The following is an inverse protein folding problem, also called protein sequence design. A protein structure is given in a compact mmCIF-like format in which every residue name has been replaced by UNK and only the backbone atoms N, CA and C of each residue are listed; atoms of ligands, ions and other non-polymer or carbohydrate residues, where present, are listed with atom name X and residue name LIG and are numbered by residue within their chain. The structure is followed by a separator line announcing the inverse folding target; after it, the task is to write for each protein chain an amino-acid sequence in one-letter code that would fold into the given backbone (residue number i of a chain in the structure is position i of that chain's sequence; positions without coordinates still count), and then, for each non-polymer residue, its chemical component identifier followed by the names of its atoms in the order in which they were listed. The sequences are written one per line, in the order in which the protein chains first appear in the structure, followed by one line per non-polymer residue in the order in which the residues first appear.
data_IF_833456041236
#
_entry.id   IF_833456041236
#
_cell.length_a   1.000
_cell.length_b   1.000
_cell.length_c   1.000
_cell.angle_alpha   90.00
_cell.angle_beta   90.00
_cell.angle_gamma   90.00
#
_symmetry.space_group_name_H-M   'P 1'
#
loop_
_entity.id
_entity.type
_entity.pdbx_description
1 polymer ?
#
# COMPACT_ATOMS: atom_id res chain seq x y z
N UNK A 1 46.39 7.98 45.65
CA UNK A 1 47.37 6.87 44.34
C UNK A 1 46.16 6.17 44.33
N UNK A 2 45.49 4.68 45.22
CA UNK A 2 45.67 3.53 45.41
C UNK A 2 43.80 3.66 44.04
N UNK A 3 42.96 4.91 44.35
CA UNK A 3 41.75 5.48 43.63
C UNK A 3 42.18 5.55 42.00
N UNK A 4 43.02 6.04 42.11
CA UNK A 4 43.51 6.43 40.69
C UNK A 4 43.76 5.35 39.93
N UNK A 5 44.53 4.04 39.94
CA UNK A 5 44.65 2.96 39.35
C UNK A 5 43.41 2.25 39.52
N UNK A 6 42.11 2.55 40.09
CA UNK A 6 41.29 1.39 39.91
C UNK A 6 40.72 2.29 39.28
N UNK A 7 40.05 3.34 38.44
CA UNK A 7 39.75 4.15 37.74
C UNK A 7 40.21 3.83 36.11
N UNK A 8 41.88 3.85 35.94
CA UNK A 8 42.31 3.62 35.02
C UNK A 8 42.32 2.20 34.25
N UNK A 9 42.36 1.19 35.44
CA UNK A 9 42.15 -0.34 35.04
C UNK A 9 40.74 -0.65 34.46
N UNK A 10 39.67 0.18 35.26
CA UNK A 10 38.14 0.25 34.98
C UNK A 10 38.05 0.61 33.00
N UNK A 11 38.73 1.65 32.85
CA UNK A 11 38.75 2.37 31.21
C UNK A 11 39.24 1.37 30.46
N UNK A 12 40.51 0.46 30.92
CA UNK A 12 41.50 -0.48 30.26
C UNK A 12 40.33 -1.40 29.89
N UNK A 13 39.47 -2.12 30.97
CA UNK A 13 38.72 -3.32 30.71
C UNK A 13 37.31 -2.86 29.85
N UNK A 14 36.95 -1.62 29.34
CA UNK A 14 36.06 -1.80 28.36
C UNK A 14 36.10 -1.63 27.21
N UNK A 15 37.99 -0.95 26.88
CA UNK A 15 38.49 -0.54 25.85
C UNK A 15 38.54 -2.50 25.23
N UNK A 16 38.63 -2.99 25.52
CA UNK A 16 38.85 -4.79 25.06
C UNK A 16 37.44 -5.47 24.10
N UNK A 17 36.46 -4.44 24.26
CA UNK A 17 35.39 -4.77 23.77
C UNK A 17 35.09 -4.28 22.52
N UNK A 18 35.58 -3.71 21.56
CA UNK A 18 35.72 -2.72 20.46
C UNK A 18 36.73 -4.24 20.13
N UNK A 19 36.04 -5.68 19.82
CA UNK A 19 36.69 -6.20 18.61
C UNK A 19 35.50 -6.38 17.73
N UNK A 20 35.92 -5.40 16.81
CA UNK A 20 35.18 -5.18 15.30
C UNK A 20 35.33 -6.72 14.92
N UNK A 21 34.01 -7.43 14.89
CA UNK A 21 33.74 -8.52 14.37
C UNK A 21 34.33 -8.51 13.23
N UNK A 22 34.95 -9.23 12.97
CA UNK A 22 35.62 -9.40 11.10
C UNK A 22 34.49 -9.70 10.75
N UNK A 23 33.80 -9.30 9.61
CA UNK A 23 33.21 -9.91 8.18
C UNK A 23 33.40 -11.06 8.10
N UNK A 24 32.37 -11.90 8.65
CA UNK A 24 33.02 -13.61 8.56
C UNK A 24 33.07 -13.77 6.74
N UNK A 25 33.94 -13.70 6.28
CA UNK A 25 34.01 -13.92 4.93
C UNK A 25 33.00 -15.10 4.14
N UNK A 26 32.39 -14.69 2.82
CA UNK A 26 31.09 -15.55 2.70
C UNK A 26 31.84 -16.51 2.42
N UNK A 27 31.43 -18.18 2.49
CA UNK A 27 31.99 -19.22 1.93
C UNK A 27 31.96 -18.94 0.27
N UNK A 28 33.49 -19.46 -0.01
CA UNK A 28 33.56 -18.87 -1.42
C UNK A 28 32.80 -19.85 -2.19
N UNK A 29 32.07 -21.07 -1.77
CA UNK A 29 31.14 -22.04 -2.59
C UNK A 29 30.01 -21.92 -1.95
N UNK A 30 29.50 -20.57 -2.26
CA UNK A 30 27.35 -20.85 -2.08
C UNK A 30 27.27 -20.99 -3.47
N UNK A 31 26.24 -22.34 -3.71
CA UNK A 31 25.64 -22.68 -4.38
C UNK A 31 25.30 -21.91 -5.50
N UNK A 32 25.66 -21.67 -6.68
CA UNK A 32 25.01 -20.81 -7.49
C UNK A 32 23.37 -20.73 -7.25
N UNK A 33 23.02 -19.76 -7.46
CA UNK A 33 21.33 -20.13 -7.73
C UNK A 33 20.87 -20.51 -8.91
N UNK A 34 19.72 -21.48 -8.67
CA UNK A 34 19.51 -22.26 -8.79
C UNK A 34 17.99 -20.98 -10.45
N UNK A 35 17.70 -21.98 -11.11
CA UNK A 35 17.25 -21.77 -12.28
C UNK A 35 15.96 -20.70 -11.41
N UNK A 36 15.37 -19.73 -12.15
CA UNK A 36 14.01 -19.30 -11.45
C UNK A 36 12.66 -20.52 -12.02
N UNK A 37 11.94 -20.99 -10.37
CA UNK A 37 11.07 -21.87 -10.79
C UNK A 37 9.93 -20.30 -11.51
N UNK A 38 9.36 -21.12 -12.60
CA UNK A 38 7.95 -20.26 -13.08
C UNK A 38 7.18 -20.27 -12.16
N UNK A 39 6.18 -18.53 -11.81
CA UNK A 39 5.26 -18.62 -11.01
C UNK A 39 4.22 -19.33 -11.30
N UNK A 40 3.84 -20.41 -11.23
CA UNK A 40 2.48 -21.34 -11.35
C UNK A 40 1.24 -20.32 -11.04
N UNK A 41 1.07 -19.85 -11.68
CA UNK A 41 -0.51 -19.19 -11.94
C UNK A 41 -1.77 -19.74 -11.35
N UNK A 42 -2.48 -19.00 -10.53
CA UNK A 42 -3.84 -20.10 -9.52
C UNK A 42 -5.22 -20.13 -11.05
N UNK A 43 -5.01 -20.90 -11.56
CA UNK A 43 -6.82 -21.36 -11.92
C UNK A 43 -7.17 -20.51 -11.72
N UNK A 44 -8.37 -19.32 -12.01
CA UNK A 44 -9.43 -18.51 -11.59
C UNK A 44 -10.46 -18.89 -12.04
N UNK A 45 -11.56 -19.46 -11.63
CA UNK A 45 -13.10 -19.68 -12.02
C UNK A 45 -13.68 -18.51 -11.53
N UNK A 46 -14.23 -18.00 -12.70
CA UNK A 46 -14.74 -16.52 -12.85
C UNK A 46 -16.37 -16.79 -13.09
N UNK A 47 -17.58 -16.60 -11.82
CA UNK A 47 -18.62 -16.17 -11.92
C UNK A 47 -19.16 -15.05 -12.37
N UNK A 48 -20.57 -14.74 -12.73
CA UNK A 48 -21.17 -13.42 -12.45
C UNK A 48 -23.09 -14.04 -12.27
N UNK A 49 -23.26 -13.02 -11.36
CA UNK A 49 -24.63 -13.72 -11.19
C UNK A 49 -25.47 -12.90 -11.55
N UNK A 50 -26.61 -12.58 -11.31
CA UNK A 50 -27.64 -12.72 -11.97
C UNK A 50 -28.13 -10.78 -11.37
N UNK A 51 -27.73 -10.70 -10.79
CA UNK A 51 -27.56 -9.39 -9.93
C UNK A 51 -27.00 -8.74 -10.13
N UNK A 52 -25.55 -9.12 -10.64
CA UNK A 52 -24.11 -8.84 -11.17
C UNK A 52 -23.44 -8.54 -10.48
N UNK A 53 -23.28 -9.44 -9.58
CA UNK A 53 -22.08 -9.58 -8.46
C UNK A 53 -20.86 -10.50 -9.34
N UNK A 54 -20.17 -10.24 -9.12
CA UNK A 54 -19.15 -11.16 -9.81
C UNK A 54 -17.92 -11.80 -8.56
N UNK A 55 -18.08 -13.23 -9.08
CA UNK A 55 -17.29 -14.22 -8.09
C UNK A 55 -16.11 -14.62 -8.76
N UNK A 56 -14.53 -14.73 -7.91
CA UNK A 56 -13.35 -15.05 -8.62
C UNK A 56 -13.29 -15.88 -7.72
N UNK A 57 -12.95 -17.86 -7.82
CA UNK A 57 -12.55 -18.63 -7.01
C UNK A 57 -11.26 -19.55 -7.77
N UNK A 58 -10.85 -20.23 -6.30
CA UNK A 58 -9.35 -20.18 -6.61
C UNK A 58 -9.48 -21.68 -5.43
N UNK A 59 -10.14 -22.86 -6.09
CA UNK A 59 -9.62 -24.21 -5.32
C UNK A 59 -8.14 -24.14 -5.21
N UNK A 60 -7.58 -24.55 -3.67
CA UNK A 60 -6.04 -24.75 -3.36
C UNK A 60 -6.13 -25.99 -2.54
N UNK A 61 -5.55 -26.94 -2.86
CA UNK A 61 -5.23 -27.89 -2.11
C UNK A 61 -4.18 -27.63 -1.10
N UNK A 62 -4.07 -27.77 -0.07
CA UNK A 62 -2.96 -27.88 0.72
C UNK A 62 -2.89 -27.56 2.61
N UNK A 63 -2.94 -26.40 2.66
CA UNK A 63 -3.90 -25.38 3.59
C UNK A 63 -5.06 -25.52 4.08
N UNK A 64 -6.05 -26.21 5.28
CA UNK A 64 -7.32 -26.18 5.38
C UNK A 64 -7.78 -25.02 5.81
N UNK A 65 -7.76 -23.95 5.28
CA UNK A 65 -8.45 -22.58 5.21
C UNK A 65 -8.99 -22.05 3.78
N UNK A 66 -9.48 -21.53 3.95
CA UNK A 66 -10.77 -20.39 3.03
C UNK A 66 -10.34 -19.06 3.11
N UNK A 67 -9.48 -18.38 2.35
CA UNK A 67 -9.69 -16.95 2.49
C UNK A 67 -10.98 -16.15 1.39
N UNK A 68 -11.67 -15.02 2.21
CA UNK A 68 -12.41 -14.37 1.73
C UNK A 68 -12.23 -12.81 1.72
N UNK A 69 -12.84 -12.40 0.07
CA UNK A 69 -12.93 -10.64 0.28
C UNK A 69 -13.62 -10.24 -0.41
N UNK A 70 -14.21 -9.60 0.04
CA UNK A 70 -15.41 -8.61 -0.83
C UNK A 70 -14.28 -7.32 -0.81
N UNK A 71 -14.58 -6.73 -2.63
CA UNK A 71 -14.10 -5.59 -2.49
C UNK A 71 -15.36 -4.84 -3.24
N UNK A 72 -15.63 -4.04 -2.91
CA UNK A 72 -16.62 -2.48 -2.94
C UNK A 72 -16.13 -1.42 -3.69
N UNK A 73 -16.05 -1.24 -5.13
CA UNK A 73 -15.71 0.19 -5.25
C UNK A 73 -16.29 1.11 -4.99
N UNK A 74 -15.17 2.74 -4.47
CA UNK A 74 -16.08 3.84 -3.98
C UNK A 74 -15.00 3.39 -2.44
N UNK A 75 -13.81 3.77 -2.89
CA UNK A 75 -13.27 4.18 -1.53
C UNK A 75 -12.90 5.26 -0.75
N UNK A 76 -11.66 6.00 -0.61
CA UNK A 76 -11.53 7.31 -0.52
C UNK A 76 -11.95 7.94 -1.44
N UNK A 77 -11.39 8.16 -2.48
CA UNK A 77 -11.99 8.77 -3.85
C UNK A 77 -13.11 8.88 -3.55
N UNK A 78 -14.43 8.11 -3.73
CA UNK A 78 -15.47 8.74 -4.12
C UNK A 78 -15.82 9.35 -2.58
N UNK A 79 -15.51 9.64 -1.72
CA UNK A 79 -15.42 10.64 -0.40
C UNK A 79 -16.76 12.05 -1.21
N UNK A 80 -17.30 12.93 -0.59
CA UNK A 80 -18.02 14.18 -0.76
C UNK A 80 -17.24 14.88 -0.55
N UNK A 81 -16.53 16.11 -0.90
CA UNK A 81 -15.30 17.03 -0.68
C UNK A 81 -15.34 17.46 0.43
N UNK A 82 -16.61 17.57 1.23
CA UNK A 82 -17.09 18.12 2.50
C UNK A 82 -17.25 16.96 3.56
N UNK A 83 -16.61 15.75 3.37
CA UNK A 83 -16.78 14.74 4.00
C UNK A 83 -15.79 13.68 3.83
N UNK A 84 -14.27 14.31 3.73
CA UNK A 84 -13.41 13.68 3.51
C UNK A 84 -12.91 12.19 4.81
N UNK A 85 -12.66 11.10 4.11
CA UNK A 85 -12.09 10.13 4.50
C UNK A 85 -13.59 9.27 5.69
N UNK A 86 -15.02 10.08 4.84
CA UNK A 86 -16.22 9.08 5.37
C UNK A 86 -15.78 7.84 5.42
N UNK A 87 -15.38 7.43 3.95
CA UNK A 87 -15.07 5.57 3.40
C UNK A 87 -13.50 5.01 4.76
N UNK A 88 -13.42 5.42 5.33
CA UNK A 88 -12.99 5.41 6.88
C UNK A 88 -13.54 4.91 7.44
N UNK A 89 -14.08 5.97 8.09
CA UNK A 89 -15.03 5.59 8.84
C UNK A 89 -16.43 4.15 8.67
N UNK A 90 -16.63 4.35 7.69
CA UNK A 90 -17.81 3.34 6.64
C UNK A 90 -17.57 2.15 6.79
N UNK A 91 -15.84 2.31 6.51
CA UNK A 91 -14.87 0.56 6.59
C UNK A 91 -15.10 0.05 8.34
N UNK A 92 -14.85 0.96 8.89
CA UNK A 92 -14.62 0.41 10.51
C UNK A 92 -15.98 0.07 10.87
N UNK A 93 -16.73 0.86 10.24
CA UNK A 93 -18.48 0.21 11.12
C UNK A 93 -19.18 -0.46 10.49
N UNK A 94 -18.57 -1.10 8.84
CA UNK A 94 -19.85 -1.89 8.39
C UNK A 94 -19.71 -3.43 9.13
N UNK A 95 -18.82 -3.81 9.77
CA UNK A 95 -18.31 -4.97 10.35
C UNK A 95 -19.38 -5.06 12.21
N UNK A 96 -19.64 -4.11 12.35
CA UNK A 96 -20.15 -3.37 13.77
C UNK A 96 -21.94 -3.75 14.17
N UNK A 97 -22.43 -4.57 13.06
CA UNK A 97 -23.20 -5.14 13.86
C UNK A 97 -24.60 -5.01 11.87
N UNK A 98 -25.66 -5.80 12.29
CA UNK A 98 -26.78 -5.75 10.68
C UNK A 98 -27.72 -6.15 11.35
N UNK A 99 -28.60 -5.50 10.74
CA UNK A 99 -30.17 -5.84 10.83
C UNK A 99 -30.46 -7.36 11.60
N UNK A 100 -29.54 -7.94 11.51
CA UNK A 100 -29.82 -9.45 12.37
C UNK A 100 -29.20 -9.55 13.89
N UNK A 101 -27.95 -9.00 13.66
CA UNK A 101 -26.54 -9.52 14.18
C UNK A 101 -26.23 -8.28 15.14
N UNK A 102 -25.75 -8.25 16.62
CA UNK A 102 -24.90 -6.79 17.01
C UNK A 102 -23.51 -7.38 16.44
N UNK A 103 -22.62 -6.35 16.78
CA UNK A 103 -21.66 -6.34 17.20
C UNK A 103 -20.77 -7.87 17.73
N UNK A 104 -21.33 -7.54 18.47
CA UNK A 104 -20.59 -8.64 19.60
C UNK A 104 -20.62 -10.46 19.08
N UNK A 105 -22.25 -10.33 18.46
CA UNK A 105 -22.78 -12.01 17.58
C UNK A 105 -21.65 -11.92 16.61
N UNK A 106 -21.66 -10.83 15.48
CA UNK A 106 -20.55 -11.00 14.32
C UNK A 106 -19.31 -11.48 15.08
N UNK A 107 -18.59 -11.13 15.88
CA UNK A 107 -16.97 -10.81 16.31
C UNK A 107 -17.16 -12.69 16.53
N UNK A 108 -18.46 -12.79 18.06
CA UNK A 108 -18.42 -14.31 18.48
C UNK A 108 -18.38 -15.69 17.40
N UNK A 109 -19.45 -15.03 15.90
CA UNK A 109 -19.58 -15.94 15.17
C UNK A 109 -18.18 -16.67 14.18
N UNK A 110 -17.11 -15.55 14.25
CA UNK A 110 -16.07 -15.93 13.44
C UNK A 110 -14.62 -16.33 14.30
N UNK A 111 -14.74 -15.87 15.42
CA UNK A 111 -13.64 -16.38 16.32
C UNK A 111 -14.36 -18.12 16.78
N UNK A 112 -15.93 -18.05 16.75
CA UNK A 112 -15.73 -19.40 17.32
C UNK A 112 -15.44 -20.50 16.15
N UNK A 113 -14.97 -20.05 15.19
CA UNK A 113 -14.42 -20.77 13.81
C UNK A 113 -12.90 -20.52 13.57
N UNK A 114 -12.45 -19.45 14.96
CA UNK A 114 -10.67 -19.59 14.66
C UNK A 114 -10.21 -18.70 13.58
N UNK A 115 -11.57 -17.63 13.21
CA UNK A 115 -11.58 -16.61 12.35
C UNK A 115 -11.65 -15.00 12.51
N UNK A 116 -11.45 -14.01 12.10
CA UNK A 116 -11.54 -13.21 12.00
C UNK A 116 -12.46 -12.33 10.64
N UNK A 117 -13.01 -10.95 11.28
CA UNK A 117 -13.48 -10.02 9.95
C UNK A 117 -13.36 -9.15 10.10
N UNK A 118 -12.23 -8.30 9.24
CA UNK A 118 -11.89 -7.23 8.70
C UNK A 118 -12.44 -6.21 7.58
N UNK A 119 -12.00 -4.92 7.82
CA UNK A 119 -12.89 -3.83 6.48
C UNK A 119 -12.03 -2.71 7.26
N UNK A 120 -11.01 -2.54 5.84
CA UNK A 120 -10.32 -1.34 5.25
C UNK A 120 -10.95 -1.00 4.18
N UNK A 121 -10.91 1.08 3.94
CA UNK A 121 -10.74 1.57 3.05
C UNK A 121 -9.74 1.96 2.40
N UNK A 122 -9.58 1.79 1.31
CA UNK A 122 -8.10 2.36 -0.14
C UNK A 122 -8.66 3.24 -0.82
N UNK A 123 -7.94 3.85 -1.87
CA UNK A 123 -8.43 4.94 -2.97
C UNK A 123 -9.48 4.74 -3.52
N UNK A 124 -9.47 3.61 -3.90
CA UNK A 124 -10.48 3.05 -5.15
C UNK A 124 -11.58 1.82 -4.73
N UNK A 125 -11.48 1.70 -3.18
CA UNK A 125 -12.52 0.67 -2.74
C UNK A 125 -12.33 0.23 -1.57
N UNK A 126 -13.37 -0.37 -0.99
CA UNK A 126 -13.63 -0.66 0.50
C UNK A 126 -12.78 -2.37 0.40
N UNK A 127 -12.60 -2.93 1.16
CA UNK A 127 -12.52 -4.02 1.55
C UNK A 127 -12.74 -5.17 2.60
N UNK A 128 -13.49 -6.17 2.49
CA UNK A 128 -14.13 -6.60 4.19
C UNK A 128 -13.60 -8.35 3.68
N UNK A 129 -12.29 -8.53 4.46
CA UNK A 129 -11.86 -9.65 4.09
C UNK A 129 -11.89 -10.38 5.59
N UNK A 130 -11.73 -11.98 5.74
CA UNK A 130 -11.51 -12.99 6.33
C UNK A 130 -10.90 -14.25 5.72
N UNK A 131 -10.60 -14.98 7.24
CA UNK A 131 -9.91 -16.36 6.75
C UNK A 131 -9.89 -17.27 7.91
N UNK A 132 -10.42 -18.06 7.48
CA UNK A 132 -11.43 -19.11 8.37
C UNK A 132 -10.97 -20.40 7.79
N UNK A 133 -11.43 -21.64 9.07
CA UNK A 133 -11.11 -22.78 8.91
C UNK A 133 -11.90 -23.55 7.47
N UNK A 134 -11.42 -24.47 6.55
CA UNK A 134 -12.23 -24.82 5.38
C UNK A 134 -13.29 -25.60 5.76
N UNK A 135 -13.64 -26.20 6.79
CA UNK A 135 -14.67 -27.27 7.25
C UNK A 135 -15.85 -26.30 7.62
N UNK A 136 -15.38 -24.75 8.10
CA UNK A 136 -15.95 -24.08 8.52
C UNK A 136 -16.50 -23.01 7.27
N UNK A 137 -16.52 -22.91 6.26
CA UNK A 137 -16.46 -22.26 5.05
C UNK A 137 -18.30 -21.77 5.16
N UNK A 138 -19.08 -22.82 5.36
CA UNK A 138 -20.66 -22.43 4.65
C UNK A 138 -21.06 -22.24 5.74
N UNK A 139 -20.67 -22.06 7.38
CA UNK A 139 -21.15 -21.77 8.94
C UNK A 139 -20.79 -20.14 8.67
N UNK A 140 -19.31 -19.61 7.78
CA UNK A 140 -19.21 -18.15 8.28
C UNK A 140 -19.88 -17.32 6.67
N UNK A 141 -20.19 -18.24 5.88
CA UNK A 141 -20.87 -17.44 4.09
C UNK A 141 -21.83 -16.85 4.68
N UNK A 142 -22.88 -17.19 5.33
CA UNK A 142 -24.61 -16.28 5.91
C UNK A 142 -24.06 -14.90 6.56
N UNK A 143 -22.78 -15.08 7.39
CA UNK A 143 -23.03 -13.85 8.14
C UNK A 143 -21.85 -12.92 7.49
N UNK A 144 -21.11 -13.62 6.53
CA UNK A 144 -20.39 -12.48 5.83
C UNK A 144 -20.99 -11.54 4.67
N UNK A 145 -22.50 -12.62 4.20
CA UNK A 145 -23.31 -11.91 3.41
C UNK A 145 -24.35 -11.05 4.17
N UNK A 146 -24.52 -11.54 5.36
CA UNK A 146 -25.29 -10.36 6.00
C UNK A 146 -24.56 -8.97 6.40
N UNK A 147 -23.27 -9.03 6.57
CA UNK A 147 -22.55 -7.80 6.99
C UNK A 147 -22.29 -7.04 5.53
N UNK A 148 -21.94 -7.78 4.49
CA UNK A 148 -21.94 -6.88 3.03
C UNK A 148 -23.38 -6.26 2.51
N UNK A 149 -24.18 -7.32 3.10
CA UNK A 149 -25.42 -6.63 2.35
C UNK A 149 -26.21 -5.43 3.27
N UNK A 150 -26.50 -6.15 4.80
CA UNK A 150 -27.35 -5.70 5.82
C UNK A 150 -26.67 -5.05 6.93
N UNK A 151 -25.63 -4.11 6.57
CA UNK A 151 -24.65 -3.56 7.94
C UNK A 151 -26.25 -3.03 8.85
N UNK A 152 -25.81 -2.21 9.94
CA UNK A 152 -26.62 -1.66 10.54
C UNK A 152 -26.77 -0.33 11.10
N UNK A 153 -24.97 -0.05 11.32
CA UNK A 153 -24.53 0.90 12.04
C UNK A 153 -25.38 1.66 13.23
N UNK A 154 -25.65 1.22 14.39
CA UNK A 154 -25.77 1.05 15.54
C UNK A 154 -25.07 2.26 15.94
N UNK A 155 -25.87 3.49 16.17
CA UNK A 155 -25.11 4.47 17.14
C UNK A 155 -24.37 4.86 18.04
N UNK A 156 -24.55 3.94 18.73
CA UNK A 156 -23.07 3.41 19.88
C UNK A 156 -22.21 2.74 19.13
N UNK A 157 -22.21 1.88 18.52
CA UNK A 157 -20.84 1.06 17.42
C UNK A 157 -20.30 2.14 16.76
N UNK A 158 -20.93 3.05 15.95
CA UNK A 158 -20.69 4.48 15.28
C UNK A 158 -19.53 4.94 16.04
N UNK A 159 -20.12 4.98 17.00
CA UNK A 159 -18.90 6.12 17.93
C UNK A 159 -17.82 5.85 18.63
N UNK A 160 -18.24 4.79 18.84
CA UNK A 160 -16.86 3.56 19.14
C UNK A 160 -15.53 3.95 17.95
N UNK A 161 -16.29 3.14 16.51
CA UNK A 161 -15.73 3.30 15.36
C UNK A 161 -15.49 4.74 15.01
N UNK A 162 -15.78 6.11 15.14
CA UNK A 162 -15.28 6.90 15.15
C UNK A 162 -14.01 7.69 16.22
N UNK A 163 -14.48 7.02 17.50
CA UNK A 163 -13.32 7.02 18.37
C UNK A 163 -11.81 6.14 18.38
N UNK A 164 -12.35 4.88 17.50
CA UNK A 164 -10.81 4.51 16.87
C UNK A 164 -10.44 5.13 15.97
N UNK A 165 -10.98 5.91 14.60
CA UNK A 165 -10.18 6.54 13.61
C UNK A 165 -9.76 7.56 14.10
N UNK A 166 -9.94 8.46 14.82
CA UNK A 166 -9.73 9.55 14.96
C UNK A 166 -8.37 9.12 16.13
N UNK A 167 -8.54 8.08 17.04
CA UNK A 167 -7.26 7.65 17.61
C UNK A 167 -6.49 7.23 16.85
N UNK A 168 -6.46 6.68 15.73
CA UNK A 168 -5.29 6.12 14.53
C UNK A 168 -5.39 7.59 14.11
N UNK A 169 -5.86 8.51 13.68
CA UNK A 169 -5.31 9.44 12.89
C UNK A 169 -4.17 10.11 13.29
N UNK A 170 -5.07 10.30 14.83
CA UNK A 170 -3.42 11.24 15.72
C UNK A 170 -2.37 10.24 15.46
N UNK A 171 -2.54 9.32 16.32
CA UNK A 171 -1.31 8.34 15.84
C UNK A 171 -0.69 8.31 14.56
N UNK A 172 -1.06 8.18 13.23
CA UNK A 172 -0.05 8.85 12.25
C UNK A 172 0.23 9.93 11.82
N UNK A 173 -0.61 11.15 12.45
CA UNK A 173 -0.47 12.44 12.38
C UNK A 173 0.57 12.71 13.19
N UNK A 174 1.46 12.19 14.52
CA UNK A 174 2.31 12.15 14.97
C UNK A 174 3.83 11.38 14.34
N UNK A 175 3.39 10.63 12.85
CA UNK A 175 4.42 10.25 12.01
C UNK A 175 5.15 11.24 11.05
N UNK A 176 6.34 11.52 10.97
CA UNK A 176 6.87 12.64 10.32
C UNK A 176 6.67 11.57 8.14
N UNK A 177 6.89 10.22 8.47
CA UNK A 177 6.11 9.94 6.70
C UNK A 177 5.24 10.07 6.32
N UNK A 178 3.87 9.94 7.66
CA UNK A 178 2.74 10.28 7.28
C UNK A 178 2.37 11.33 6.40
N UNK A 179 2.79 12.88 7.60
CA UNK A 179 2.92 13.90 6.79
C UNK A 179 3.79 14.43 5.84
N UNK A 180 4.46 13.89 5.40
CA UNK A 180 5.13 13.67 4.13
C UNK A 180 4.22 13.22 3.04
N UNK A 181 3.60 11.80 3.18
CA UNK A 181 2.89 11.57 2.17
C UNK A 181 1.38 11.83 2.11
N UNK A 182 1.08 12.67 3.28
CA UNK A 182 -0.47 13.60 2.95
C UNK A 182 0.22 14.86 2.16
N UNK A 183 0.94 15.44 2.40
CA UNK A 183 1.31 16.61 1.78
C UNK A 183 1.84 16.46 0.45
N UNK A 184 2.98 15.37 0.34
CA UNK A 184 2.94 14.67 -1.86
C UNK A 184 1.66 14.43 -2.15
N UNK A 185 0.84 13.92 -1.35
CA UNK A 185 -0.62 13.86 -2.59
C UNK A 185 -1.15 14.64 -2.18
N UNK A 186 -1.71 15.99 -1.21
CA UNK A 186 -2.18 17.31 -1.73
C UNK A 186 -1.19 17.93 -3.05
N UNK A 187 -0.37 18.05 -2.85
CA UNK A 187 0.65 18.48 -4.02
C UNK A 187 0.44 18.20 -5.75
N UNK A 188 0.62 16.99 -5.61
CA UNK A 188 0.51 16.22 -6.66
C UNK A 188 -0.79 15.99 -7.51
N UNK A 189 -1.73 16.37 -6.55
CA UNK A 189 -2.97 16.15 -7.18
C UNK A 189 -4.19 17.33 -6.34
N UNK A 190 -4.20 17.70 -5.80
CA UNK A 190 -4.21 19.54 -5.19
C UNK A 190 -5.44 18.87 -5.03
N UNK A 191 -6.78 19.62 -5.74
CA UNK A 191 -8.33 19.32 -5.58
C UNK A 191 -8.76 17.81 -5.66
N UNK A 192 -7.74 17.46 -6.33
CA UNK A 192 -8.65 15.65 -7.08
C UNK A 192 -8.69 15.11 -5.81
N UNK A 193 -9.85 13.89 -5.74
CA UNK A 193 -10.04 12.89 -4.90
C UNK A 193 -8.46 12.14 -4.15
N UNK A 194 -7.39 12.22 -5.06
CA UNK A 194 -6.57 11.24 -4.97
C UNK A 194 -5.55 12.01 -4.12
N UNK A 195 -5.98 13.35 -3.94
CA UNK A 195 -5.11 14.63 -3.34
C UNK A 195 -5.52 14.18 -1.41
N UNK A 196 -6.54 13.46 -0.97
CA UNK A 196 -6.68 12.91 0.05
C UNK A 196 -6.69 11.96 0.43
N UNK A 197 -5.53 11.26 1.56
CA UNK A 197 -5.35 9.89 1.84
C UNK A 197 -5.93 9.52 3.46
N UNK A 198 -6.31 10.33 4.01
CA UNK A 198 -6.73 10.76 5.16
C UNK A 198 -8.14 11.32 5.43
N UNK A 199 -9.03 10.95 6.02
CA UNK A 199 -10.08 11.75 7.15
C UNK A 199 -9.28 12.72 7.97
N UNK A 200 -10.37 14.06 8.45
CA UNK A 200 -9.60 15.16 9.58
C UNK A 200 -11.15 14.88 10.39
N UNK A 201 -10.18 14.99 11.70
CA UNK A 201 -10.63 15.02 12.83
C UNK A 201 -12.66 15.74 12.75
N UNK A 202 -12.78 16.68 12.14
CA UNK A 202 -13.94 17.51 11.58
C UNK A 202 -14.83 16.86 10.81
N UNK A 203 -14.24 16.18 9.96
CA UNK A 203 -15.03 14.89 9.37
C UNK A 203 -15.57 14.17 10.17
N UNK A 204 -14.91 13.14 10.65
CA UNK A 204 -15.07 12.33 11.42
C UNK A 204 -15.97 12.62 12.63
N UNK A 205 -16.26 13.73 13.03
CA UNK A 205 -16.74 14.09 13.99
C UNK A 205 -18.18 15.00 13.67
N UNK A 206 -17.79 14.71 12.43
CA UNK A 206 -19.64 15.03 11.75
C UNK A 206 -20.45 13.92 11.07
N UNK A 207 -19.15 12.75 11.26
CA UNK A 207 -20.24 11.98 10.64
C UNK A 207 -21.24 10.90 11.16
N UNK A 208 -22.11 11.14 10.86
CA UNK A 208 -23.56 10.46 11.68
C UNK A 208 -23.55 8.65 11.07
N UNK A 209 -24.74 8.37 11.86
CA UNK A 209 -24.97 6.45 11.33
C UNK A 209 -25.93 6.98 10.12
N UNK A 210 -26.79 8.05 9.92
CA UNK A 210 -27.10 8.03 8.68
C UNK A 210 -26.55 8.48 7.01
N UNK A 211 -25.36 9.06 7.56
CA UNK A 211 -24.59 9.29 6.79
C UNK A 211 -24.04 7.65 6.17
N UNK A 212 -23.57 7.22 7.09
CA UNK A 212 -22.71 6.17 6.76
C UNK A 212 -23.66 4.76 6.13
N UNK A 213 -25.35 5.07 6.67
CA UNK A 213 -26.15 3.93 6.22
C UNK A 213 -26.39 4.87 4.06
N UNK A 214 -26.50 5.93 4.12
CA UNK A 214 -26.66 6.53 3.18
C UNK A 214 -25.04 6.48 1.84
N UNK A 215 -23.87 6.22 2.36
CA UNK A 215 -23.01 5.54 1.94
C UNK A 215 -22.72 4.13 1.58
N UNK A 216 -22.96 3.48 2.74
CA UNK A 216 -23.19 1.94 2.43
C UNK A 216 -24.68 1.56 1.33
N UNK A 217 -25.40 2.21 1.51
CA UNK A 217 -26.56 1.94 -0.24
C UNK A 217 -26.02 2.59 -1.40
N UNK A 218 -25.42 3.42 -1.38
CA UNK A 218 -24.45 3.50 -2.30
C UNK A 218 -23.42 2.75 -2.86
N UNK A 219 -22.73 2.31 -1.40
CA UNK A 219 -21.09 1.60 -2.15
C UNK A 219 -21.39 0.09 -2.19
N UNK A 220 -22.28 -0.86 -1.15
CA UNK A 220 -22.50 -1.73 -1.24
C UNK A 220 -23.69 -2.56 -2.21
N UNK A 221 -23.12 -2.34 -2.97
CA UNK A 221 -24.08 -3.11 -4.25
C UNK A 221 -23.81 -4.19 -5.33
N UNK A 222 -24.02 -5.38 -5.24
CA UNK A 222 -23.53 -5.88 -6.38
C UNK A 222 -22.94 -6.00 -7.34
N UNK A 223 -23.29 -4.89 -8.42
CA UNK A 223 -22.60 -4.53 -9.62
C UNK A 223 -21.27 -3.99 -9.52
N UNK A 224 -21.40 -3.45 -8.01
CA UNK A 224 -19.62 -2.57 -8.01
C UNK A 224 -18.77 -3.08 -7.03
N UNK A 225 -19.18 -4.76 -7.13
CA UNK A 225 -18.55 -5.57 -6.12
C UNK A 225 -17.89 -7.11 -6.90
N UNK A 226 -16.83 -7.34 -6.14
CA UNK A 226 -15.97 -8.38 -6.11
C UNK A 226 -16.43 -9.45 -5.21
N UNK A 227 -16.21 -10.73 -5.38
CA UNK A 227 -16.06 -11.84 -4.14
C UNK A 227 -14.83 -12.34 -4.57
N UNK A 228 -13.88 -12.64 -4.11
CA UNK A 228 -12.60 -13.34 -4.16
C UNK A 228 -12.79 -14.67 -3.05
N UNK A 229 -12.50 -15.81 -3.42
CA UNK A 229 -12.76 -17.20 -2.63
C UNK A 229 -11.34 -17.53 -2.98
N UNK A 230 -10.62 -17.94 -1.91
CA UNK A 230 -9.00 -18.65 -2.23
C UNK A 230 -9.42 -19.76 -0.91
N UNK A 231 -8.81 -21.01 -1.77
CA UNK A 231 -8.40 -21.83 -0.15
C UNK A 231 -8.49 -23.75 -0.74
N UNK A 232 -9.28 -24.22 0.41
CA UNK A 232 -9.78 -25.69 0.47
C UNK A 232 -11.05 -25.65 0.27
N UNK A 233 -11.76 -26.00 -0.99
CA UNK A 233 -12.83 -26.53 -0.71
C UNK A 233 -13.26 -27.12 -2.13
N UNK A 234 -14.49 -27.77 -2.39
CA UNK A 234 -14.79 -28.36 -3.71
C UNK A 234 -15.71 -27.20 -4.38
N UNK A 235 -15.24 -27.12 -5.43
CA UNK A 235 -15.22 -25.92 -6.48
C UNK A 235 -16.68 -25.93 -6.81
N UNK A 236 -18.02 -26.97 -7.01
CA UNK A 236 -18.82 -27.18 -7.41
C UNK A 236 -19.94 -26.78 -6.26
N UNK A 237 -19.77 -27.05 -5.31
CA UNK A 237 -20.36 -27.03 -3.79
C UNK A 237 -20.31 -25.61 -3.26
N UNK A 238 -18.61 -24.95 -3.25
CA UNK A 238 -18.86 -23.75 -2.98
C UNK A 238 -19.32 -22.86 -4.19
N UNK A 239 -19.93 -23.00 -5.25
CA UNK A 239 -20.25 -22.39 -6.39
C UNK A 239 -21.67 -21.88 -6.01
N UNK A 240 -22.28 -23.43 -5.48
CA UNK A 240 -23.84 -23.65 -5.24
C UNK A 240 -24.02 -22.79 -3.69
N UNK A 241 -23.21 -22.85 -2.86
CA UNK A 241 -23.22 -21.90 -1.50
C UNK A 241 -23.31 -20.73 -1.99
N UNK A 242 -22.44 -19.98 -2.84
CA UNK A 242 -21.99 -18.48 -3.21
C UNK A 242 -23.36 -18.45 -3.36
N UNK A 243 -23.72 -18.89 -4.45
CA UNK A 243 -24.96 -18.50 -5.37
C UNK A 243 -26.26 -18.41 -4.46
N UNK A 244 -26.35 -19.19 -3.83
CA UNK A 244 -27.60 -19.25 -2.78
C UNK A 244 -27.23 -18.59 -2.03
N UNK A 245 -26.18 -18.11 -1.30
CA UNK A 245 -26.05 -17.03 -0.18
C UNK A 245 -25.97 -15.29 -0.52
N UNK A 246 -25.73 -15.11 -2.24
CA UNK A 246 -25.31 -14.42 -2.46
C UNK A 246 -26.36 -13.26 -3.67
N UNK A 247 -27.35 -14.22 -4.55
CA UNK A 247 -28.20 -14.29 -5.54
C UNK A 247 -29.35 -13.04 -4.68
N UNK A 248 -29.33 -12.89 -3.47
CA UNK A 248 -31.00 -12.26 -2.86
C UNK A 248 -30.09 -10.68 -2.37
N UNK A 249 -28.93 -10.61 -3.34
CA UNK A 249 -28.15 -9.19 -2.77
C UNK A 249 -28.47 -8.24 -3.50
N UNK A 250 -29.42 -7.28 -3.18
CA UNK A 250 -30.21 -6.22 -4.19
C UNK A 250 -29.09 -4.72 -4.05
N UNK A 251 -29.89 -3.95 -4.65
CA UNK A 251 -28.83 -2.53 -4.91
C UNK A 251 -29.98 -2.10 -4.16
N UNK A 252 -30.06 -1.33 -3.15
CA UNK A 252 -30.49 -0.38 -1.95
C UNK A 252 -30.89 0.90 -1.79
N UNK A 253 -30.99 0.91 -3.79
CA UNK A 253 -31.62 2.19 -4.42
C UNK A 253 -30.43 3.41 -3.73
N UNK A 254 -30.51 4.57 -5.16
CA UNK A 254 -28.90 5.47 -4.90
C UNK A 254 -28.71 5.52 -6.04
N UNK A 255 -28.21 6.25 -6.59
CA UNK A 255 -27.10 6.21 -7.54
C UNK A 255 -25.98 5.45 -7.60
N UNK A 256 -25.12 4.96 -8.02
CA UNK A 256 -23.61 4.04 -7.85
C UNK A 256 -22.73 5.10 -7.85
N UNK A 257 -21.58 4.74 -7.01
CA UNK A 257 -20.51 5.41 -7.44
C UNK A 257 -20.29 5.82 -8.54
N UNK A 258 -19.73 7.09 -8.93
CA UNK A 258 -19.50 7.12 -10.19
C UNK A 258 -17.75 6.86 -10.05
N UNK A 259 -17.01 6.87 -11.36
CA UNK A 259 -15.77 6.15 -11.78
C UNK A 259 -14.92 7.56 -11.28
N UNK A 260 -13.95 7.75 -10.99
CA UNK A 260 -13.24 8.73 -10.38
C UNK A 260 -12.14 9.32 -11.58
N UNK A 261 -12.67 10.83 -11.98
CA UNK A 261 -11.65 11.20 -12.78
C UNK A 261 -10.08 11.43 -13.26
N UNK A 262 -10.06 10.68 -14.59
CA UNK A 262 -8.05 11.13 -14.46
C UNK A 262 -7.46 12.29 -13.80
N UNK A 263 -6.88 12.26 -12.77
CA UNK A 263 -5.57 13.57 -12.62
C UNK A 263 -5.09 14.19 -13.49
N UNK A 264 -5.02 15.59 -13.41
CA UNK A 264 -3.73 15.43 -14.22
C UNK A 264 -2.52 16.40 -13.26
N UNK A 265 -1.49 14.96 -12.99
CA UNK A 265 -0.33 15.45 -12.48
C UNK A 265 0.39 16.49 -12.57
N UNK A 266 0.46 17.66 -12.56
CA UNK A 266 1.99 19.04 -12.74
C UNK A 266 3.24 18.78 -12.03
N UNK A 267 4.04 18.50 -12.56
CA UNK A 267 5.61 18.41 -12.03
C UNK A 267 5.46 20.40 -11.13
N UNK A 268 5.89 20.13 -10.51
CA UNK A 268 6.25 21.41 -9.56
C UNK A 268 7.68 21.33 -8.91
N UNK A 269 8.76 21.58 -9.66
CA UNK A 269 10.00 21.24 -8.84
C UNK A 269 10.12 22.75 -7.95
N UNK A 270 9.69 22.56 -7.19
CA UNK A 270 10.05 23.05 -5.53
C UNK A 270 9.93 22.07 -4.23
N UNK A 271 10.19 22.66 -3.33
CA UNK A 271 10.46 21.87 -1.85
C UNK A 271 9.18 22.55 -1.02
N UNK A 272 8.11 21.63 -0.82
CA UNK A 272 6.73 21.63 -0.22
C UNK A 272 7.16 21.35 1.70
N UNK A 273 7.69 22.56 2.69
CA UNK A 273 8.06 22.40 3.65
C UNK A 273 6.12 22.18 4.73
N UNK A 274 6.71 21.13 5.81
CA UNK A 274 5.98 20.82 6.74
C UNK A 274 6.48 20.68 7.94
N UNK A 275 6.63 22.22 8.44
CA UNK A 275 7.19 22.57 9.86
C UNK A 275 6.76 21.37 10.69
N UNK A 276 8.02 21.02 11.41
CA UNK A 276 7.82 20.21 12.59
C UNK A 276 8.93 20.55 13.66
N UNK A 277 8.89 21.50 14.36
CA UNK A 277 9.61 22.35 15.80
C UNK A 277 10.01 21.06 16.27
N UNK A 278 11.04 21.30 16.69
CA UNK A 278 12.35 20.23 17.64
C UNK A 278 12.67 19.05 16.77
N UNK A 279 12.61 18.90 15.44
CA UNK A 279 12.68 17.48 15.03
C UNK A 279 14.14 17.32 14.45
N UNK A 280 14.85 16.26 15.14
CA UNK A 280 16.44 15.98 14.88
C UNK A 280 16.66 15.33 13.31
N UNK A 281 15.57 15.04 12.98
CA UNK A 281 15.86 14.38 11.01
C UNK A 281 14.42 15.00 10.52
N UNK A 282 14.72 15.42 9.52
CA UNK A 282 14.20 15.71 8.04
C UNK A 282 13.82 14.29 7.46
N UNK A 283 12.45 14.07 7.23
CA UNK A 283 11.70 12.91 6.18
C UNK A 283 11.51 13.84 5.08
N UNK A 284 12.40 13.52 3.82
CA UNK A 284 12.38 13.85 2.75
C UNK A 284 11.83 13.23 1.83
N UNK A 285 10.55 13.45 1.02
CA UNK A 285 9.75 12.47 0.24
C UNK A 285 9.65 13.29 -1.31
N UNK A 286 9.91 12.48 -2.57
CA UNK A 286 9.92 12.83 -3.20
C UNK A 286 9.46 11.88 -3.99
N UNK A 287 8.19 12.96 -4.85
CA UNK A 287 6.92 12.64 -5.61
C UNK A 287 7.21 12.45 -7.44
N UNK A 288 7.29 11.62 -8.37
CA UNK A 288 7.19 11.75 -9.54
C UNK A 288 6.06 11.18 -10.15
N UNK A 289 4.97 11.38 -11.26
CA UNK A 289 4.48 10.68 -11.23
C UNK A 289 4.87 9.23 -12.52
N UNK A 290 3.97 8.34 -12.63
CA UNK A 290 3.93 7.58 -12.80
C UNK A 290 2.85 6.59 -13.98
N UNK A 291 3.00 5.44 -13.75
CA UNK A 291 2.14 4.78 -15.22
C UNK A 291 0.96 3.91 -14.33
N UNK A 292 0.15 4.26 -15.25
CA UNK A 292 -1.14 3.20 -14.55
C UNK A 292 -1.04 2.01 -14.47
N UNK A 293 -1.61 1.29 -12.99
CA UNK A 293 -1.40 -0.31 -13.31
C UNK A 293 -1.46 -1.10 -14.80
N UNK A 294 -3.08 -0.44 -15.33
CA UNK A 294 -2.77 -1.12 -16.79
C UNK A 294 -2.07 -0.72 -18.13
N UNK A 295 -1.23 0.60 -17.60
CA UNK A 295 0.03 0.82 -18.41
C UNK A 295 0.89 -0.18 -19.14
N UNK A 296 0.52 -0.35 -20.45
CA UNK A 296 1.71 -1.18 -21.05
C UNK A 296 3.43 -1.12 -20.87
N UNK A 297 3.63 0.27 -20.10
CA UNK A 297 5.18 0.36 -19.44
C UNK A 297 4.87 -0.12 -17.76
N UNK A 298 4.49 -0.67 -17.57
CA UNK A 298 3.78 -0.57 -16.17
C UNK A 298 5.04 -1.94 -15.37
N UNK A 299 5.50 -3.01 -15.65
CA UNK A 299 6.42 -3.60 -15.51
C UNK A 299 7.81 -3.39 -15.92
N UNK A 300 7.83 -2.90 -17.07
CA UNK A 300 9.02 -2.32 -16.75
C UNK A 300 9.23 -0.81 -16.23
N UNK A 301 8.34 -0.01 -15.71
CA UNK A 301 8.23 0.54 -14.09
C UNK A 301 8.38 0.05 -13.13
N UNK A 302 8.38 -1.41 -12.86
CA UNK A 302 8.35 -1.93 -11.45
C UNK A 302 9.60 -2.24 -11.52
N UNK A 303 10.33 -3.22 -12.53
CA UNK A 303 11.65 -2.85 -12.88
C UNK A 303 12.59 -2.04 -12.63
N UNK A 304 12.37 -0.70 -13.17
CA UNK A 304 13.05 0.60 -13.18
C UNK A 304 12.85 0.73 -11.47
N UNK A 305 11.77 0.48 -11.18
CA UNK A 305 11.78 1.14 -9.71
C UNK A 305 12.55 0.21 -8.66
N UNK A 306 12.22 -1.10 -8.44
CA UNK A 306 13.62 -2.05 -8.00
C UNK A 306 14.93 -1.50 -8.22
N UNK A 307 15.50 -1.44 -9.66
CA UNK A 307 16.86 -0.75 -9.91
C UNK A 307 17.20 0.25 -8.80
N UNK A 308 15.80 1.48 -8.87
CA UNK A 308 16.32 2.71 -8.14
C UNK A 308 16.37 2.79 -6.96
N UNK A 309 15.64 1.97 -6.19
CA UNK A 309 15.45 2.54 -5.00
C UNK A 309 13.88 1.75 -4.36
N UNK A 310 13.31 0.58 -5.24
CA UNK A 310 13.09 -0.47 -4.75
C UNK A 310 12.99 -1.70 -4.03
N UNK A 311 14.43 -2.18 -3.81
CA UNK A 311 15.22 -3.37 -3.45
C UNK A 311 16.08 -2.83 -2.68
N UNK A 312 16.80 -3.59 -1.63
CA UNK A 312 17.89 -3.55 -0.89
C UNK A 312 19.25 -3.57 -1.34
N UNK A 313 19.77 -3.83 -2.76
CA UNK A 313 20.54 -3.84 -3.87
C UNK A 313 20.38 -2.53 -4.68
N UNK A 314 19.29 -2.12 -4.25
CA UNK A 314 19.30 -0.45 -5.16
C UNK A 314 20.07 0.71 -5.36
N UNK A 315 20.32 0.76 -6.83
CA UNK A 315 21.53 2.26 -6.58
C UNK A 315 21.23 3.09 -5.20
N UNK A 316 19.78 3.70 -5.04
CA UNK A 316 19.49 4.39 -3.97
C UNK A 316 20.11 4.29 -2.43
N UNK A 317 19.68 2.98 -2.73
CA UNK A 317 20.24 2.04 -0.62
C UNK A 317 21.83 2.67 -0.92
N UNK A 318 22.94 1.92 -1.97
CA UNK A 318 23.88 1.99 -2.41
C UNK A 318 24.52 2.96 -2.13
N UNK A 319 24.25 4.29 -2.65
CA UNK A 319 24.55 5.40 -2.57
C UNK A 319 24.30 6.06 -0.92
N UNK A 320 23.04 6.12 -0.78
CA UNK A 320 22.95 6.86 0.34
C UNK A 320 22.54 6.36 1.69
N UNK A 321 22.63 4.68 1.84
CA UNK A 321 22.92 3.89 3.07
C UNK A 321 24.30 3.26 2.94
N UNK A 322 25.53 2.75 2.34
CA UNK A 322 26.03 2.15 2.26
C UNK A 322 27.18 2.77 1.96
N UNK A 323 27.23 3.96 0.75
CA UNK A 323 28.46 5.24 0.52
C UNK A 323 28.72 5.92 1.69
N UNK A 324 26.88 6.30 1.62
CA UNK A 324 27.16 8.23 2.72
C UNK A 324 26.55 7.69 3.65
N UNK A 325 25.97 7.05 4.31
CA UNK A 325 25.60 6.51 5.66
C UNK A 325 24.67 7.85 6.28
N UNK A 326 23.89 8.72 5.22
CA UNK A 326 22.66 9.43 5.66
C UNK A 326 21.60 8.29 6.28
N UNK A 327 21.20 7.64 5.96
CA UNK A 327 19.70 7.20 6.28
C UNK A 327 19.84 5.71 6.18
N UNK A 328 19.09 5.14 7.33
CA UNK A 328 19.28 3.38 7.20
C UNK A 328 18.04 2.64 6.25
N UNK A 329 17.52 3.85 5.95
CA UNK A 329 16.32 2.93 5.34
C UNK A 329 15.66 3.90 3.95
N UNK A 330 16.37 4.31 3.20
CA UNK A 330 16.26 4.82 1.89
C UNK A 330 15.54 4.14 1.06
N UNK A 331 14.43 4.14 0.60
CA UNK A 331 13.37 3.31 -0.30
C UNK A 331 12.19 4.00 -1.68
N UNK A 332 12.24 3.47 -2.33
CA UNK A 332 11.21 3.85 -3.57
C UNK A 332 10.34 3.16 -3.83
N UNK A 333 9.05 3.78 -4.06
CA UNK A 333 7.70 2.59 -4.21
C UNK A 333 7.07 3.10 -5.22
N UNK A 334 6.48 2.48 -6.59
CA UNK A 334 5.84 2.91 -7.68
C UNK A 334 3.98 2.57 -6.92
N UNK A 335 3.39 3.49 -6.59
CA UNK A 335 2.20 3.45 -6.40
C UNK A 335 1.50 3.64 -7.13
N UNK A 336 -0.01 2.76 -7.40
CA UNK A 336 -0.84 3.01 -8.41
C UNK A 336 -2.02 2.74 -7.69
N UNK A 337 -2.86 3.78 -8.36
CA UNK A 337 -4.81 3.73 -8.39
C UNK A 337 -5.19 3.48 -9.20
N UNK A 338 -6.97 3.82 -9.27
CA UNK A 338 -7.39 2.86 -10.86
C UNK A 338 -6.98 4.06 -11.47
N UNK A 339 -6.55 5.24 -11.50
CA UNK A 339 -6.98 6.66 -12.45
C UNK A 339 -5.50 6.86 -12.28
N UNK A 340 -4.32 6.75 -11.24
CA UNK A 340 -3.20 7.55 -11.37
C UNK A 340 -2.28 6.31 -11.09
N UNK A 341 -0.96 6.51 -11.40
CA UNK A 341 0.39 6.28 -10.91
C UNK A 341 1.26 7.20 -10.58
N UNK A 342 2.24 6.85 -9.60
CA UNK A 342 3.55 7.87 -9.10
C UNK A 342 4.82 6.84 -8.37
N UNK A 343 5.99 6.83 -8.38
CA UNK A 343 6.50 6.99 -7.95
C UNK A 343 6.61 7.96 -7.04
N UNK A 344 7.83 7.56 -5.48
CA UNK A 344 7.85 8.26 -4.47
C UNK A 344 9.26 7.82 -3.67
N UNK A 345 10.28 8.20 -3.64
CA UNK A 345 11.47 8.11 -2.45
C UNK A 345 11.17 8.65 -1.29
N UNK A 346 11.66 7.90 -0.02
CA UNK A 346 11.94 8.29 1.38
C UNK A 346 13.09 7.80 1.77
N UNK A 347 13.40 9.39 2.46
CA UNK A 347 14.49 9.15 3.07
C UNK A 347 14.16 9.79 4.54
N UNK A 348 14.46 8.65 5.83
CA UNK A 348 14.64 10.36 7.29
C UNK A 348 15.83 10.04 7.65
N UNK A 349 16.67 11.39 7.50
CA UNK A 349 17.76 12.13 7.54
C UNK A 349 18.17 12.69 8.84
N UNK A 350 19.58 12.83 8.90
CA UNK A 350 19.67 13.42 9.85
C UNK A 350 19.64 15.19 9.37
N UNK A 351 19.49 15.88 10.38
CA UNK A 351 18.91 17.43 9.97
C UNK A 351 20.26 18.08 8.75
N UNK A 352 21.23 17.86 9.16
CA UNK A 352 22.84 18.44 8.98
C UNK A 352 23.06 17.36 7.49
N UNK A 353 22.68 16.69 6.76
CA UNK A 353 22.59 16.15 5.86
C UNK A 353 21.49 16.10 4.83
N UNK A 354 20.39 17.05 5.04
CA UNK A 354 19.14 17.08 4.19
C UNK A 354 19.54 17.62 2.92
N UNK A 355 20.14 18.57 2.81
CA UNK A 355 20.62 18.95 1.49
C UNK A 355 21.17 17.94 0.41
N UNK A 356 22.42 17.41 1.22
CA UNK A 356 23.35 16.40 0.81
C UNK A 356 22.26 15.23 0.07
N UNK A 357 21.66 14.63 0.98
CA UNK A 357 20.53 13.27 1.08
C UNK A 357 19.48 13.90 -0.48
N UNK A 358 19.30 15.14 -0.42
CA UNK A 358 18.18 15.70 -1.84
C UNK A 358 18.53 15.33 -2.97
N UNK A 359 20.31 16.05 -2.85
CA UNK A 359 21.07 16.05 -4.15
C UNK A 359 21.56 14.20 -4.51
N UNK A 360 21.90 13.60 -3.82
CA UNK A 360 21.97 12.22 -3.92
C UNK A 360 20.97 11.23 -4.87
N UNK A 361 19.68 11.90 -4.34
CA UNK A 361 18.13 11.51 -4.52
C UNK A 361 18.03 12.26 -6.13
N UNK A 362 18.52 13.18 -6.33
CA UNK A 362 18.23 13.71 -7.52
C UNK A 362 19.47 12.95 -8.53
N UNK A 363 21.01 13.04 -8.11
CA UNK A 363 22.25 12.67 -9.13
C UNK A 363 20.97 10.76 -9.21
N UNK A 364 20.66 10.30 -8.17
CA UNK A 364 20.11 8.54 -8.60
C UNK A 364 18.89 8.38 -9.89
N UNK A 365 17.96 9.31 -9.69
CA UNK A 365 16.76 10.07 -10.57
C UNK A 365 17.48 10.55 -11.88
N UNK A 366 18.07 11.63 -12.37
CA UNK A 366 19.01 11.28 -13.29
C UNK A 366 19.84 10.22 -13.91
N UNK A 367 20.39 10.01 -13.47
CA UNK A 367 21.34 8.63 -13.36
C UNK A 367 20.13 7.40 -13.98
N UNK A 368 19.54 7.17 -13.63
CA UNK A 368 18.14 6.23 -14.18
C UNK A 368 18.18 6.60 -15.43
N UNK A 369 17.90 8.00 -15.91
CA UNK A 369 17.27 8.78 -17.05
C UNK A 369 18.70 8.64 -18.31
N UNK A 370 19.74 8.49 -17.87
CA UNK A 370 21.16 8.89 -18.55
C UNK A 370 21.84 7.50 -18.42
N UNK A 371 21.93 6.62 -17.23
CA UNK A 371 22.78 5.42 -17.55
C UNK A 371 21.69 4.22 -17.63
N UNK A 372 21.75 3.43 -18.48
CA UNK A 372 20.92 1.94 -18.30
C UNK A 372 21.24 1.36 -17.43
N UNK A 373 20.40 0.01 -17.16
CA UNK A 373 21.00 -0.88 -16.00
C UNK A 373 21.68 -1.78 -16.70
N UNK A 374 22.53 -2.42 -15.94
CA UNK A 374 23.43 -3.23 -15.82
C UNK A 374 22.97 -4.61 -16.28
N UNK A 375 23.15 -5.65 -16.62
CA UNK A 375 22.82 -7.53 -16.75
C UNK A 375 22.55 -7.50 -15.09
N UNK A 376 23.72 -7.64 -13.88
CA UNK A 376 23.51 -7.81 -13.03
C UNK A 376 22.31 -7.34 -12.12
N UNK A 377 21.65 -5.61 -12.36
CA UNK A 377 20.80 -4.74 -11.92
C UNK A 377 19.46 -5.77 -12.60
N UNK A 378 19.73 -5.68 -13.13
CA UNK A 378 18.19 -6.79 -14.43
C UNK A 378 17.74 -7.74 -13.52
N UNK A 379 18.90 -8.45 -13.34
CA UNK A 379 18.36 -9.76 -12.71
C UNK A 379 18.39 -9.78 -11.65
N UNK A 380 18.79 -9.17 -10.74
CA UNK A 380 18.65 -8.88 -9.36
C UNK A 380 17.18 -8.13 -9.41
N UNK A 381 16.60 -7.47 -10.01
CA UNK A 381 15.27 -6.64 -10.17
C UNK A 381 14.50 -7.64 -10.17
N UNK A 382 14.27 -8.66 -11.63
CA UNK A 382 13.14 -9.65 -11.91
C UNK A 382 13.63 -10.82 -10.83
N UNK A 383 14.64 -11.20 -10.32
CA UNK A 383 14.64 -12.35 -9.60
C UNK A 383 13.48 -11.47 -7.98
N UNK A 384 14.29 -10.23 -7.39
CA UNK A 384 13.56 -9.85 -6.61
C UNK A 384 11.85 -9.45 -6.67
N UNK A 385 11.76 -8.89 -7.95
CA UNK A 385 9.92 -8.69 -7.97
C UNK A 385 8.98 -10.28 -8.06
N UNK A 386 9.63 -10.85 -9.17
CA UNK A 386 9.18 -12.42 -9.16
C UNK A 386 9.52 -12.86 -7.86
N UNK A 387 10.30 -13.14 -7.07
CA UNK A 387 10.21 -13.57 -5.65
C UNK A 387 9.51 -12.69 -4.50
N UNK A 388 9.18 -11.80 -4.47
CA UNK A 388 8.23 -11.41 -3.44
C UNK A 388 6.82 -10.75 -3.55
N UNK A 389 6.39 -12.19 -5.27
CA UNK A 389 5.40 -11.68 -5.81
C UNK A 389 4.69 -13.05 -5.20
N UNK A 390 5.79 -14.07 -5.67
CA UNK A 390 5.49 -15.10 -5.02
C UNK A 390 5.50 -15.37 -3.95
N UNK A 391 5.90 -14.67 -2.97
CA UNK A 391 6.02 -15.18 -0.91
C UNK A 391 4.40 -14.80 -0.87
N UNK A 392 3.75 -13.06 -1.70
CA UNK A 392 2.59 -12.87 -1.21
C UNK A 392 1.61 -13.52 -1.67
N UNK A 393 1.70 -14.74 -2.73
CA UNK A 393 0.59 -15.37 -3.45
C UNK A 393 0.48 -16.41 -2.74
N UNK A 394 1.66 -17.17 -1.79
CA UNK A 394 1.28 -18.47 -1.19
C UNK A 394 0.06 -18.45 -0.01
N UNK A 395 0.23 -16.98 0.60
CA UNK A 395 -1.32 -16.74 1.15
C UNK A 395 -2.38 -16.92 0.63
N UNK A 396 -3.60 -17.59 1.23
CA UNK A 396 -4.90 -17.89 0.29
C UNK A 396 -5.53 -16.08 0.76
N UNK A 397 -4.99 -15.61 1.71
CA UNK A 397 -5.19 -14.24 2.36
C UNK A 397 -4.42 -13.41 1.27
N UNK A 398 -3.73 -13.73 1.07
CA UNK A 398 -2.62 -12.43 -0.34
C UNK A 398 -3.44 -12.68 -1.42
N UNK A 399 -3.45 -13.92 -2.57
CA UNK A 399 -3.94 -14.42 -3.23
C UNK A 399 -5.47 -13.66 -3.55
N UNK A 400 -6.39 -13.71 -2.92
CA UNK A 400 -6.97 -13.19 -2.58
C UNK A 400 -7.55 -11.69 -2.56
N UNK A 401 -6.70 -10.81 -1.66
CA UNK A 401 -6.47 -9.30 -1.47
C UNK A 401 -5.59 -9.14 -2.99
N UNK A 402 -4.96 -9.68 -3.85
CA UNK A 402 -4.49 -9.16 -5.09
C UNK A 402 -5.36 -9.47 -5.91
N UNK A 403 -5.88 -10.86 -6.38
CA UNK A 403 -7.22 -10.45 -7.11
C UNK A 403 -8.18 -9.87 -6.98
N UNK A 404 -8.56 -9.35 -5.59
CA UNK A 404 -9.68 -8.34 -5.20
C UNK A 404 -9.14 -6.66 -6.17
N UNK A 405 -7.39 -6.67 -5.56
CA UNK A 405 -6.77 -5.33 -5.92
C UNK A 405 -7.11 -5.22 -7.55
N UNK A 406 -6.49 -6.18 -8.43
CA UNK A 406 -6.75 -6.33 -9.40
C UNK A 406 -8.51 -6.32 -10.04
N UNK A 407 -9.60 -6.51 -9.77
CA UNK A 407 -10.67 -6.62 -10.36
C UNK A 407 -10.57 -5.38 -9.81
N UNK A 408 -10.20 -4.35 -8.98
CA UNK A 408 -10.51 -2.85 -8.46
C UNK A 408 -10.00 -2.19 -9.89
N UNK A 409 -8.93 -1.96 -9.79
CA UNK A 409 -7.64 -1.82 -10.97
C UNK A 409 -8.52 -2.21 -12.51
N UNK A 410 -9.45 -3.20 -12.87
CA UNK A 410 -10.47 -3.13 -13.88
C UNK A 410 -9.41 -4.37 -14.87
N UNK A 411 -8.53 -4.99 -14.29
CA UNK A 411 -7.60 -6.24 -14.89
C UNK A 411 -8.67 -7.42 -14.79
N UNK A 412 -7.97 -8.39 -15.87
CA UNK A 412 -8.26 -9.94 -15.62
C UNK A 412 -7.76 -10.60 -14.78
N UNK A 413 -8.40 -11.49 -13.84
CA UNK A 413 -7.93 -12.53 -12.68
C UNK A 413 -6.49 -13.25 -13.12
N UNK A 414 -6.35 -13.33 -14.63
CA UNK A 414 -5.02 -13.72 -15.61
C UNK A 414 -4.33 -13.05 -15.21
N UNK A 415 -3.97 -11.74 -15.19
CA UNK A 415 -2.67 -10.96 -15.17
C UNK A 415 -2.18 -11.46 -14.03
N UNK A 416 -2.20 -12.13 -12.80
CA UNK A 416 -1.21 -12.65 -11.83
C UNK A 416 0.14 -13.66 -12.77
N UNK A 417 -0.76 -14.40 -13.78
CA UNK A 417 0.35 -14.94 -14.61
C UNK A 417 0.99 -14.80 -15.95
N UNK A 418 0.42 -13.47 -16.34
CA UNK A 418 0.90 -12.31 -17.27
C UNK A 418 1.91 -11.35 -16.75
N UNK A 419 2.02 -11.39 -15.27
CA UNK A 419 2.85 -10.11 -14.78
C UNK A 419 3.66 -10.45 -14.79
N UNK A 420 4.64 -11.39 -13.59
CA UNK A 420 5.64 -12.55 -13.97
C UNK A 420 6.47 -12.84 -15.14
N UNK A 421 5.76 -13.10 -16.51
CA UNK A 421 6.43 -13.07 -17.59
C UNK A 421 6.62 -12.17 -18.10
N UNK A 422 5.61 -10.76 -17.97
CA UNK A 422 6.18 -10.00 -18.57
C UNK A 422 7.34 -8.91 -17.97
N UNK A 423 7.22 -8.90 -16.38
CA UNK A 423 9.07 -9.07 -15.90
C UNK A 423 9.84 -9.58 -16.63
N UNK A 424 9.55 -10.85 -16.72
CA UNK A 424 10.98 -11.74 -17.11
C UNK A 424 11.36 -11.18 -18.51
N UNK A 425 10.11 -11.07 -19.47
CA UNK A 425 10.37 -10.11 -20.79
C UNK A 425 10.82 -8.77 -20.92
N UNK A 426 10.88 -8.23 -19.82
CA UNK A 426 10.87 -6.69 -19.83
C UNK A 426 13.15 -6.25 -20.15
N UNK A 427 13.09 -5.96 -21.03
CA UNK A 427 14.93 -5.49 -21.34
C UNK A 427 15.12 -4.32 -20.83
N UNK A 428 16.50 -4.30 -20.72
CA UNK A 428 17.08 -2.81 -20.17
C UNK A 428 17.10 -1.97 -21.15
N UNK A 429 16.40 -1.85 -22.26
CA UNK A 429 15.95 -0.78 -23.42
C UNK A 429 14.44 -0.55 -22.63
N UNK A 430 13.65 -1.29 -22.27
CA UNK A 430 12.34 -0.74 -21.81
C UNK A 430 12.47 -0.14 -20.36
N UNK A 431 13.41 -0.80 -19.68
CA UNK A 431 13.42 -0.24 -18.45
C UNK A 431 14.38 1.46 -18.65
N UNK A 432 15.01 1.51 -19.47
CA UNK A 432 15.98 2.79 -19.62
C UNK A 432 14.71 4.03 -20.64
N UNK A 433 13.41 3.52 -21.39
CA UNK A 433 12.92 3.95 -22.33
C UNK A 433 12.09 4.85 -20.97
N UNK A 434 11.04 3.96 -19.91
CA UNK A 434 10.86 3.92 -18.91
C UNK A 434 11.42 5.32 -17.72
N UNK A 435 12.54 4.77 -17.72
CA UNK A 435 13.59 5.72 -16.72
C UNK A 435 13.74 7.64 -17.57
N UNK A 436 13.64 7.35 -18.90
CA UNK A 436 14.02 8.57 -19.49
C UNK A 436 12.32 9.29 -19.34
N UNK A 437 11.39 8.62 -19.54
CA UNK A 437 9.81 9.09 -19.21
C UNK A 437 9.60 9.81 -17.92
N UNK A 438 9.78 9.04 -16.79
CA UNK A 438 9.26 9.09 -15.60
C UNK A 438 10.36 9.50 -14.93
N UNK A 439 11.80 8.93 -14.50
CA UNK A 439 12.62 10.02 -13.51
C UNK A 439 13.33 10.88 -13.86
N UNK A 440 13.60 11.99 -14.66
CA UNK A 440 14.14 12.79 -14.29
C UNK A 440 14.28 14.24 -13.10
N UNK A 441 14.78 14.28 -12.57
CA UNK A 441 14.62 14.83 -11.15
C UNK A 441 14.03 16.66 -11.29
N UNK A 442 14.02 16.66 -12.65
CA UNK A 442 13.31 18.09 -12.99
C UNK A 442 11.79 18.01 -12.71
N UNK A 443 11.60 16.47 -12.83
CA UNK A 443 9.77 16.48 -12.94
C UNK A 443 9.23 15.56 -11.45
N UNK A 444 9.87 16.09 -10.61
CA UNK A 444 9.75 15.67 -9.32
C UNK A 444 9.32 16.60 -8.67
N UNK A 445 8.25 16.08 -7.66
CA UNK A 445 7.82 17.10 -6.18
C UNK A 445 8.75 16.50 -4.79
N UNK A 446 9.38 18.26 -4.27
CA UNK A 446 9.85 17.85 -3.30
C UNK A 446 9.15 18.09 -1.80
N UNK A 447 8.64 16.90 -0.90
CA UNK A 447 8.36 17.82 0.10
C UNK A 447 9.42 17.39 1.35
N UNK A 448 9.51 18.20 2.54
CA UNK A 448 10.45 17.74 3.40
C UNK A 448 9.22 18.22 5.27
N UNK A 449 9.79 17.16 6.13
CA UNK A 449 9.04 17.51 6.74
C UNK A 449 10.06 17.43 8.28
N UNK A 450 10.27 18.77 8.52
CA UNK A 450 11.73 18.91 9.22
C UNK A 450 11.25 20.28 10.39
N UNK A 451 12.74 20.59 10.57
CA UNK A 451 12.59 21.94 11.38
C UNK A 451 12.97 22.94 10.60
N UNK A 452 11.71 23.90 10.89
CA UNK A 452 11.90 24.81 9.63
C UNK A 452 12.93 25.46 9.21
N UNK A 453 13.87 26.41 10.21
CA UNK A 453 15.24 27.16 9.71
C UNK A 453 16.36 25.99 9.68
N UNK A 454 16.38 24.67 9.76
CA UNK A 454 17.10 23.69 9.01
C UNK A 454 16.90 23.16 7.43
N UNK A 455 15.65 23.55 7.24
CA UNK A 455 15.27 22.67 5.85
C UNK A 455 15.93 24.36 5.13
N UNK A 456 15.07 24.94 5.41
CA UNK A 456 16.11 26.23 4.80
C UNK A 456 17.60 26.99 4.33
N UNK A 457 18.39 26.54 5.64
CA UNK A 457 19.30 26.72 5.38
C UNK A 457 20.19 25.42 4.34
N UNK A 458 19.65 24.30 4.90
CA UNK A 458 20.30 22.72 4.06
C UNK A 458 20.07 23.10 2.42
N UNK A 459 18.43 23.38 2.32
CA UNK A 459 18.48 23.45 1.02
C UNK A 459 18.74 24.56 0.04
N UNK A 460 18.77 25.96 0.68
CA UNK A 460 19.09 27.52 0.26
C UNK A 460 20.77 26.81 -1.52
N UNK A 461 21.49 26.08 -1.14
CA UNK A 461 22.20 26.19 -2.43
C UNK A 461 21.42 25.36 -3.59
N UNK A 462 20.53 24.52 -2.91
CA UNK A 462 19.62 24.00 -4.46
C UNK A 462 18.82 24.84 -5.72
N UNK A 463 18.78 26.45 -4.59
CA UNK A 463 18.05 27.26 -5.78
C UNK A 463 16.43 27.04 -5.76
N UNK A 464 15.64 26.04 -4.87
CA UNK A 464 14.77 25.28 -5.22
C UNK A 464 13.47 26.40 -4.19
N UNK A 465 12.58 26.90 -4.66
CA UNK A 465 11.95 27.73 -4.14
C UNK A 465 10.76 26.85 -3.03
N UNK A 466 10.93 27.57 -1.32
CA UNK A 466 10.38 26.65 -0.30
C UNK A 466 9.04 27.52 -0.37
N UNK A 467 8.25 26.46 -0.32
CA UNK A 467 6.52 26.97 -0.09
C UNK A 467 5.77 26.14 0.74
N UNK A 468 5.08 26.41 1.54
CA UNK A 468 3.99 26.37 2.31
C UNK A 468 3.00 25.12 1.44
N UNK A 469 2.76 23.85 2.34
CA UNK A 469 1.82 23.22 1.84
C UNK A 469 -0.06 23.46 1.53
N UNK A 470 -0.26 23.23 0.51
CA UNK A 470 -1.29 24.26 0.14
C UNK A 470 -2.70 23.66 0.59
#
# INVERSE_FOLDING_TARGET
MKTLYALIASCLLFASFAHAQKERALPKDLPPYGPVAPLKAPTVKTLQLDNGLTIWMVAREGFPKVALTVAVRGGLAADAKDRPGLAEVLAKSVTQGTKKRSARQVAEQFQAVGGDLSARAGQDAIFVSTNVLADKFNQVLPVLADVVMNASFPDTEVKIAKSNVSNSLRSREAQPSFLAGRALAKVMFGDHPYGVIAPTLTSIEQTTADDLRREFARRFQPKQAVLVVVGSFDAAQAEASLRQTFQSWKAEGGASVQETPKPTIQPARAVFLVPRTGSVQTTLRVGVAGPLRQAEDYEASEVANAIYGGMFGSRLVLNIREDKGYTYSPFAVLRTYRQAGYFFTNADVRNAVTGATLNEIDYELNRMATTGPSDTEMTQAKRNLVGIEAIGLQSGAGLAGELASLWVDGLAPDNIAKESDKIDKTTAADVTAVAKKYFPAARSTVVAVGEDKVVHEELQPFGLEIKSVP
#
